data_IF_848762445791
#
_entry.id   IF_848762445791
#
_cell.length_a   1.000
_cell.length_b   1.000
_cell.length_c   1.000
_cell.angle_alpha   90.00
_cell.angle_beta   90.00
_cell.angle_gamma   90.00
#
_symmetry.space_group_name_H-M   'P 1'
#
loop_
_entity.id
_entity.type
_entity.pdbx_description
1 polymer ?
#
# COMPACT_ATOMS: atom_id res chain seq x y z
N UNK A 1 52.24 22.52 44.89
CA UNK A 1 51.96 24.14 44.25
C UNK A 1 52.51 24.61 42.78
N UNK A 2 53.96 24.81 43.30
CA UNK A 2 54.70 25.13 42.93
C UNK A 2 55.15 24.67 41.03
N UNK A 3 54.49 23.60 41.02
CA UNK A 3 55.21 22.83 39.74
C UNK A 3 54.31 22.88 38.73
N UNK A 4 52.92 23.39 39.43
CA UNK A 4 51.80 23.53 38.34
C UNK A 4 51.86 25.18 37.83
N UNK A 5 52.56 25.95 38.85
CA UNK A 5 52.70 27.66 38.05
C UNK A 5 53.61 27.28 36.96
N UNK A 6 55.16 26.99 37.32
CA UNK A 6 56.20 26.29 36.46
C UNK A 6 56.04 25.66 35.03
N UNK A 7 54.76 25.01 35.33
CA UNK A 7 54.09 24.59 33.75
C UNK A 7 53.88 25.29 33.04
N UNK A 8 52.85 26.24 33.56
CA UNK A 8 52.22 27.45 32.80
C UNK A 8 53.21 28.47 31.88
N UNK A 9 54.47 28.85 32.61
CA UNK A 9 55.38 29.29 32.15
C UNK A 9 55.93 28.58 30.84
N UNK A 10 56.37 27.71 31.19
CA UNK A 10 57.11 26.74 29.96
C UNK A 10 56.68 26.39 28.83
N UNK A 11 55.50 26.41 28.18
CA UNK A 11 54.69 25.66 27.06
C UNK A 11 54.06 27.40 26.13
N UNK A 12 55.03 27.60 25.39
CA UNK A 12 54.89 28.51 24.46
C UNK A 12 53.96 27.88 23.38
N UNK A 13 53.05 27.13 23.54
CA UNK A 13 51.98 26.26 22.44
C UNK A 13 50.07 26.77 23.19
N UNK A 14 50.20 28.08 23.04
CA UNK A 14 48.61 28.61 22.48
C UNK A 14 48.00 29.43 21.25
N UNK A 15 47.44 28.03 20.85
CA UNK A 15 46.28 28.47 19.40
C UNK A 15 45.73 27.50 18.95
N UNK A 16 46.56 26.00 19.13
CA UNK A 16 45.42 24.71 18.91
C UNK A 16 44.75 24.28 19.87
N UNK A 17 44.66 24.34 21.19
CA UNK A 17 43.87 23.70 21.86
C UNK A 17 42.33 23.93 21.45
N UNK A 18 42.02 25.22 21.13
CA UNK A 18 40.89 25.92 20.44
C UNK A 18 40.24 24.52 19.31
N UNK A 19 41.08 24.06 18.20
CA UNK A 19 40.71 23.41 17.25
C UNK A 19 40.58 21.91 17.65
N UNK A 20 41.46 21.33 18.23
CA UNK A 20 41.30 20.17 19.03
C UNK A 20 39.90 19.67 19.72
N UNK A 21 39.49 20.61 20.39
CA UNK A 21 38.24 20.78 21.03
C UNK A 21 37.24 20.17 20.31
N UNK A 22 37.05 20.90 19.18
CA UNK A 22 35.77 21.40 18.12
C UNK A 22 36.17 19.97 16.93
N UNK A 23 37.55 19.53 16.87
CA UNK A 23 37.44 18.61 16.50
C UNK A 23 37.15 17.60 16.87
N UNK A 24 36.76 17.00 18.08
CA UNK A 24 36.60 15.80 19.12
C UNK A 24 34.78 16.22 19.05
N UNK A 25 34.60 17.39 19.62
CA UNK A 25 32.99 17.67 19.77
C UNK A 25 32.16 16.90 18.31
N UNK A 26 33.02 17.62 16.98
CA UNK A 26 32.34 16.75 15.71
C UNK A 26 32.40 15.30 15.58
N UNK A 27 33.77 14.97 16.40
CA UNK A 27 33.45 13.44 16.45
C UNK A 27 32.85 12.71 16.94
N UNK A 28 31.78 13.29 18.78
CA UNK A 28 31.05 12.91 18.86
C UNK A 28 29.99 13.52 18.78
N UNK A 29 29.41 14.13 17.93
CA UNK A 29 28.40 14.30 17.26
C UNK A 29 27.85 13.14 16.24
N UNK A 30 29.12 12.76 15.45
CA UNK A 30 29.10 12.35 14.68
C UNK A 30 28.53 10.34 15.14
N UNK A 31 29.40 10.14 16.50
CA UNK A 31 29.18 8.95 17.10
C UNK A 31 27.83 8.79 18.02
N UNK A 32 27.18 10.25 18.46
CA UNK A 32 25.68 9.86 19.12
C UNK A 32 25.22 9.91 17.70
N UNK A 33 24.82 10.25 16.76
CA UNK A 33 24.14 10.27 15.60
C UNK A 33 23.64 8.62 15.48
N UNK A 34 24.83 8.47 14.93
CA UNK A 34 25.05 6.73 14.36
C UNK A 34 24.81 5.83 15.50
N UNK A 35 25.00 6.20 17.01
CA UNK A 35 24.23 5.24 18.09
C UNK A 35 22.96 5.50 18.00
N UNK A 36 22.36 6.58 17.68
CA UNK A 36 20.97 7.12 18.29
C UNK A 36 20.33 6.11 17.13
N UNK A 37 20.85 5.97 15.89
CA UNK A 37 20.27 5.65 14.54
C UNK A 37 20.18 4.14 14.33
N UNK A 38 21.00 3.36 15.16
CA UNK A 38 21.53 2.15 15.27
C UNK A 38 20.46 1.38 16.57
N UNK A 39 20.90 2.47 17.37
CA UNK A 39 19.90 2.31 18.51
C UNK A 39 18.28 2.16 18.26
N UNK A 40 17.86 2.57 17.69
CA UNK A 40 16.14 2.86 16.87
C UNK A 40 15.93 1.63 15.79
N UNK A 41 17.12 1.55 15.03
CA UNK A 41 17.00 -0.52 14.73
C UNK A 41 17.04 -1.65 15.32
N UNK A 42 17.58 -1.79 16.55
CA UNK A 42 17.72 -2.70 17.86
C UNK A 42 16.94 -2.41 18.63
N UNK A 43 15.75 -1.74 18.67
CA UNK A 43 14.37 -1.73 19.22
C UNK A 43 15.35 -1.13 20.83
N UNK A 44 16.53 -0.25 20.86
CA UNK A 44 16.64 0.06 22.10
C UNK A 44 16.26 1.19 22.42
N UNK A 45 15.33 2.36 23.20
CA UNK A 45 14.88 2.61 22.95
C UNK A 45 15.48 4.11 24.34
N UNK A 46 15.95 3.50 25.39
CA UNK A 46 16.76 4.85 26.21
C UNK A 46 18.18 5.12 25.74
N UNK A 47 18.74 4.34 24.88
CA UNK A 47 19.83 4.55 24.58
C UNK A 47 19.65 5.69 23.06
N UNK A 48 18.58 5.37 22.55
CA UNK A 48 18.13 6.07 21.19
C UNK A 48 17.90 7.40 21.59
N UNK A 49 17.21 7.59 22.54
CA UNK A 49 16.15 9.05 23.17
C UNK A 49 17.75 10.13 23.95
N UNK A 50 18.41 9.34 24.68
CA UNK A 50 19.96 10.04 25.44
C UNK A 50 20.63 10.08 24.13
N UNK A 51 20.57 9.83 23.35
CA UNK A 51 22.28 9.92 22.02
C UNK A 51 21.46 11.14 21.14
N UNK A 52 20.43 11.01 21.03
CA UNK A 52 19.97 12.52 19.87
C UNK A 52 19.83 13.41 21.19
N UNK A 53 19.43 13.96 21.92
CA UNK A 53 19.59 14.83 23.19
C UNK A 53 21.36 15.55 22.90
N UNK A 54 22.13 14.31 23.01
CA UNK A 54 23.30 14.48 23.27
C UNK A 54 24.06 14.92 22.26
N UNK A 55 23.48 14.99 21.14
CA UNK A 55 23.98 15.15 19.43
C UNK A 55 23.29 16.56 19.71
N UNK A 56 22.22 16.87 20.09
CA UNK A 56 21.83 18.24 19.74
C UNK A 56 22.18 19.23 20.58
N UNK A 57 23.19 18.57 21.49
CA UNK A 57 23.54 19.51 22.54
C UNK A 57 24.76 20.11 21.79
N UNK A 58 25.80 19.13 21.34
CA UNK A 58 26.67 19.28 21.07
C UNK A 58 26.91 20.15 19.62
N UNK A 59 25.91 19.75 18.60
CA UNK A 59 25.42 20.33 17.50
C UNK A 59 25.13 21.78 17.86
N UNK A 60 24.42 22.25 19.39
CA UNK A 60 24.19 23.68 19.73
C UNK A 60 25.72 24.51 20.10
N UNK A 61 26.33 23.46 20.60
CA UNK A 61 28.17 24.35 21.10
C UNK A 61 28.56 24.36 19.65
N UNK A 62 28.88 23.02 18.84
CA UNK A 62 29.84 23.17 17.53
C UNK A 62 28.91 24.68 16.84
N UNK A 63 27.98 24.96 17.10
CA UNK A 63 27.00 26.55 16.25
C UNK A 63 27.71 27.48 17.09
N UNK A 64 27.55 27.26 18.07
CA UNK A 64 28.33 28.52 18.92
C UNK A 64 29.39 28.93 18.91
N UNK A 65 30.34 28.10 18.38
CA UNK A 65 31.79 28.11 18.30
C UNK A 65 32.11 28.70 16.61
N UNK A 66 30.69 28.61 15.84
CA UNK A 66 30.94 28.93 14.40
C UNK A 66 31.91 27.60 13.70
N UNK A 67 32.20 26.65 14.25
CA UNK A 67 32.82 25.33 13.73
C UNK A 67 31.81 24.58 12.69
N UNK A 68 30.22 25.07 12.81
CA UNK A 68 29.34 24.49 11.79
C UNK A 68 29.25 25.35 11.34
N UNK A 69 28.80 25.21 9.68
CA UNK A 69 27.68 26.08 9.15
C UNK A 69 26.39 26.14 8.90
N UNK A 70 25.92 27.12 8.46
CA UNK A 70 24.53 26.98 8.83
C UNK A 70 23.63 25.46 8.11
N UNK A 71 23.97 25.59 6.84
CA UNK A 71 23.19 24.19 6.25
C UNK A 71 23.66 22.61 6.95
N UNK A 72 24.83 22.83 7.16
CA UNK A 72 24.87 21.61 7.73
C UNK A 72 24.67 21.34 9.41
N UNK A 73 24.50 22.92 9.92
CA UNK A 73 23.70 22.99 11.15
C UNK A 73 22.10 21.99 10.99
N UNK A 74 21.53 22.70 9.76
CA UNK A 74 19.61 22.15 9.38
C UNK A 74 19.79 20.59 9.22
N UNK A 75 20.76 20.41 8.33
CA UNK A 75 21.03 18.99 8.11
C UNK A 75 21.03 17.91 9.06
N UNK A 76 21.71 18.34 10.03
CA UNK A 76 22.04 17.83 11.47
C UNK A 76 20.76 17.83 12.18
N UNK A 77 20.09 19.01 12.30
CA UNK A 77 19.02 19.14 12.99
C UNK A 77 17.70 18.20 12.33
N UNK A 78 17.85 18.09 11.67
CA UNK A 78 16.75 17.35 10.20
C UNK A 78 16.87 15.85 10.55
N UNK A 79 18.32 15.02 11.32
CA UNK A 79 18.46 13.84 11.43
C UNK A 79 17.83 13.80 12.90
N UNK A 80 18.60 14.40 13.44
CA UNK A 80 17.79 14.39 14.79
C UNK A 80 16.58 14.49 15.09
N UNK A 81 15.72 15.56 14.66
CA UNK A 81 14.43 15.74 15.06
C UNK A 81 13.36 14.25 14.09
N UNK A 82 14.11 13.66 12.86
CA UNK A 82 13.66 12.82 12.59
C UNK A 82 14.08 11.41 13.30
N UNK A 83 15.34 11.17 13.95
CA UNK A 83 15.37 10.38 14.62
C UNK A 83 14.45 10.22 16.24
N UNK A 84 14.24 11.47 16.78
CA UNK A 84 13.13 11.68 17.76
C UNK A 84 11.97 11.56 17.72
N UNK A 85 11.17 11.93 16.70
CA UNK A 85 9.48 11.43 16.44
C UNK A 85 9.55 9.84 16.12
N UNK A 86 10.74 9.46 15.30
CA UNK A 86 10.27 8.08 15.13
C UNK A 86 10.29 6.92 16.25
N UNK A 87 11.37 7.56 17.50
CA UNK A 87 11.34 6.99 18.72
C UNK A 87 9.63 7.38 19.54
N UNK A 88 9.70 8.70 19.45
CA UNK A 88 8.44 8.83 20.10
C UNK A 88 7.45 8.21 19.80
N UNK A 89 6.97 8.10 17.94
CA UNK A 89 6.07 7.32 17.66
C UNK A 89 6.49 6.02 17.77
N UNK A 90 7.45 5.01 17.92
CA UNK A 90 7.46 3.95 18.60
C UNK A 90 6.95 3.61 20.47
N UNK A 91 7.25 4.85 21.21
CA UNK A 91 6.59 4.86 22.68
C UNK A 91 5.22 4.88 22.70
N UNK A 92 4.34 5.55 21.28
CA UNK A 92 3.12 5.70 21.35
C UNK A 92 2.85 7.18 22.06
N UNK A 93 4.05 7.77 22.29
CA UNK A 93 3.84 9.63 22.91
C UNK A 93 3.54 10.22 21.03
N UNK A 94 2.49 10.07 20.51
CA UNK A 94 2.27 10.52 19.49
C UNK A 94 2.12 12.10 19.53
N UNK A 95 1.89 13.01 20.28
CA UNK A 95 2.06 14.23 20.40
C UNK A 95 3.26 14.95 20.20
N UNK A 96 3.94 14.49 21.21
CA UNK A 96 5.98 14.83 21.10
C UNK A 96 6.22 14.40 19.63
N UNK A 97 5.90 13.09 19.03
CA UNK A 97 5.99 12.66 17.54
C UNK A 97 5.84 14.30 16.81
N UNK A 98 4.53 14.63 17.32
CA UNK A 98 4.31 15.38 15.92
C UNK A 98 4.81 16.90 16.18
N UNK A 99 5.14 17.16 17.42
CA UNK A 99 6.00 18.58 18.41
C UNK A 99 7.78 18.29 16.84
N UNK A 100 8.15 17.50 17.04
CA UNK A 100 9.24 17.25 16.23
C UNK A 100 8.97 17.21 14.74
N UNK A 101 8.16 16.54 14.56
CA UNK A 101 7.53 16.80 12.92
C UNK A 101 7.22 18.49 12.44
N UNK A 102 6.77 19.32 13.53
CA UNK A 102 6.23 20.43 13.31
C UNK A 102 7.93 21.52 13.62
N UNK A 103 8.57 20.92 14.00
CA UNK A 103 10.19 21.60 14.03
C UNK A 103 10.81 21.59 13.13
N UNK A 104 11.06 20.03 12.54
CA UNK A 104 11.40 19.87 11.13
C UNK A 104 11.08 20.87 10.06
N UNK A 105 9.13 21.15 10.14
CA UNK A 105 8.68 22.14 9.25
C UNK A 105 9.74 23.87 9.13
N UNK A 106 9.26 23.77 10.48
CA UNK A 106 10.58 25.29 10.51
C UNK A 106 12.07 25.30 10.24
N UNK A 107 12.41 24.28 10.37
CA UNK A 107 13.89 24.10 9.86
C UNK A 107 13.67 23.96 7.99
N UNK A 108 12.76 23.49 7.48
CA UNK A 108 12.45 23.57 5.92
C UNK A 108 12.00 24.66 5.45
N UNK A 109 11.26 25.63 6.59
CA UNK A 109 10.70 26.91 5.83
C UNK A 109 11.64 27.66 4.84
N UNK A 110 12.65 27.97 4.97
CA UNK A 110 13.29 28.55 4.42
C UNK A 110 14.41 28.18 3.81
N UNK A 111 14.16 26.55 3.50
CA UNK A 111 15.27 25.05 2.82
C UNK A 111 14.35 25.31 1.65
N UNK A 112 14.95 25.40 0.44
CA UNK A 112 14.39 24.92 -0.95
C UNK A 112 14.25 23.38 -0.95
N UNK A 113 14.15 22.11 -0.36
CA UNK A 113 14.17 20.67 -0.09
C UNK A 113 12.35 20.39 -0.29
N UNK A 114 11.80 20.38 -0.88
CA UNK A 114 10.80 19.91 -1.29
C UNK A 114 10.25 18.30 -0.85
N UNK A 115 11.13 17.85 -1.33
CA UNK A 115 11.52 16.10 -0.71
C UNK A 115 11.08 15.90 0.65
N UNK A 116 12.04 16.75 1.71
CA UNK A 116 12.05 16.80 2.94
C UNK A 116 10.67 17.09 3.69
N UNK A 117 10.37 18.37 2.74
CA UNK A 117 8.73 18.82 3.31
C UNK A 117 7.67 17.95 3.20
N UNK A 118 7.82 17.18 2.07
CA UNK A 118 6.85 15.71 1.77
C UNK A 118 7.02 14.91 2.77
N UNK A 119 8.03 14.82 2.84
CA UNK A 119 7.89 13.08 4.03
C UNK A 119 7.73 13.69 5.03
N UNK A 120 8.03 14.83 5.65
CA UNK A 120 7.33 15.21 7.28
C UNK A 120 5.98 15.49 6.91
N UNK A 121 5.16 15.66 5.80
CA UNK A 121 3.99 15.75 6.34
C UNK A 121 3.14 14.67 6.14
N UNK A 122 3.97 13.66 5.24
CA UNK A 122 3.35 12.10 5.57
C UNK A 122 3.69 11.27 6.88
N UNK A 123 5.07 11.97 7.47
CA UNK A 123 4.89 11.06 9.05
C UNK A 123 4.00 11.94 9.91
N UNK A 124 3.42 13.36 9.96
CA UNK A 124 2.15 13.69 10.66
C UNK A 124 1.27 13.26 10.14
N UNK A 125 0.81 12.65 9.22
CA UNK A 125 -0.25 11.76 8.69
C UNK A 125 -0.36 10.68 9.32
N UNK A 126 0.62 10.20 8.80
CA UNK A 126 0.77 8.26 9.51
C UNK A 126 0.12 8.62 11.16
N UNK A 127 0.82 9.77 11.72
CA UNK A 127 0.95 9.94 13.58
C UNK A 127 -1.11 10.11 14.14
N UNK A 128 -1.12 11.09 12.76
CA UNK A 128 -2.63 11.58 13.06
C UNK A 128 -3.53 10.61 13.13
N UNK A 129 -3.64 9.27 11.73
CA UNK A 129 -3.80 8.35 11.64
C UNK A 129 -3.80 6.78 12.40
N UNK A 130 -3.07 7.50 13.50
CA UNK A 130 -2.42 6.26 14.76
C UNK A 130 -3.37 6.96 15.76
N UNK A 131 -3.54 8.28 15.93
CA UNK A 131 -4.70 9.20 17.04
C UNK A 131 -5.98 9.04 16.40
N UNK A 132 -6.26 8.49 15.43
CA UNK A 132 -7.71 8.18 14.73
C UNK A 132 -8.10 9.62 14.30
N UNK A 133 -7.55 10.77 14.28
CA UNK A 133 -7.94 12.18 13.59
C UNK A 133 -7.59 11.95 12.08
N UNK A 134 -8.66 11.38 11.00
CA UNK A 134 -8.57 10.65 9.71
C UNK A 134 -8.66 12.21 9.12
N UNK A 135 -9.60 13.45 9.18
CA UNK A 135 -8.93 14.67 8.50
C UNK A 135 -7.76 15.06 8.94
N UNK A 136 -7.27 15.52 9.92
CA UNK A 136 -5.74 15.62 10.23
C UNK A 136 -5.25 15.26 8.89
N UNK A 137 -4.72 14.02 8.99
CA UNK A 137 -4.08 13.19 7.90
C UNK A 137 -4.55 13.60 6.72
N UNK A 138 -6.17 13.41 6.10
CA UNK A 138 -6.05 13.67 4.79
C UNK A 138 -5.59 15.35 4.72
N UNK A 139 -5.90 16.51 5.41
CA UNK A 139 -5.16 17.70 5.57
C UNK A 139 -3.24 17.76 5.09
N UNK A 140 -2.88 16.91 5.89
CA UNK A 140 -0.90 16.69 5.73
C UNK A 140 -1.11 16.20 4.66
N UNK A 141 -1.70 15.04 4.07
CA UNK A 141 -1.21 14.51 2.45
C UNK A 141 -1.41 15.20 1.41
N UNK A 142 -2.86 16.25 1.56
CA UNK A 142 -3.49 17.13 0.34
C UNK A 142 -2.00 18.12 0.47
N UNK A 143 -1.45 18.62 1.76
CA UNK A 143 -0.26 19.55 1.75
C UNK A 143 1.33 18.68 1.01
N UNK A 144 1.60 17.35 1.57
CA UNK A 144 2.29 17.04 1.01
C UNK A 144 2.12 16.98 -0.93
N UNK A 145 0.96 16.44 -1.36
CA UNK A 145 0.98 16.09 -2.64
C UNK A 145 0.65 17.56 -3.69
N UNK A 146 0.33 18.80 -2.77
CA UNK A 146 0.33 19.76 -3.50
C UNK A 146 1.97 20.34 -3.99
N UNK A 147 2.74 20.38 -3.20
CA UNK A 147 4.05 19.95 -3.15
C UNK A 147 5.03 19.09 -4.17
N UNK A 148 4.25 18.25 -3.91
CA UNK A 148 4.90 16.75 -4.75
C UNK A 148 4.85 17.38 -6.45
N UNK A 149 3.23 17.93 -6.37
CA UNK A 149 2.62 17.56 -8.00
C UNK A 149 3.44 19.14 -8.68
N UNK A 150 3.97 19.85 -7.32
CA UNK A 150 4.35 21.25 -8.20
C UNK A 150 5.72 20.99 -8.60
N UNK A 151 6.41 20.09 -8.20
CA UNK A 151 7.79 19.60 -8.09
C UNK A 151 8.44 18.88 -9.14
N UNK A 152 7.30 17.49 -8.72
CA UNK A 152 7.94 16.31 -9.48
C UNK A 152 6.60 15.40 -9.33
N UNK A 153 5.61 15.91 -10.25
CA UNK A 153 4.26 15.09 -10.25
C UNK A 153 4.54 13.05 -10.90
N UNK A 154 5.42 13.42 -11.66
CA UNK A 154 5.87 11.87 -11.92
C UNK A 154 6.07 11.43 -11.22
N UNK A 155 7.29 11.57 -10.06
CA UNK A 155 7.97 11.32 -9.35
C UNK A 155 7.25 9.66 -8.45
N UNK A 156 8.05 9.18 -7.99
CA UNK A 156 7.89 7.80 -6.87
C UNK A 156 7.12 8.11 -5.55
N UNK A 157 7.42 9.51 -5.03
CA UNK A 157 6.99 10.49 -3.77
C UNK A 157 5.58 10.80 -4.25
N UNK A 158 5.35 11.27 -5.49
CA UNK A 158 4.21 11.97 -5.90
C UNK A 158 3.29 10.38 -5.88
N UNK A 159 3.63 9.59 -6.76
CA UNK A 159 3.36 8.19 -6.66
C UNK A 159 2.81 7.62 -5.23
N UNK A 160 3.18 7.88 -4.20
CA UNK A 160 2.80 7.44 -3.05
C UNK A 160 2.30 8.14 -2.16
N UNK A 161 2.42 9.07 -1.88
CA UNK A 161 1.47 10.73 -1.23
C UNK A 161 0.14 10.35 -2.26
N UNK A 162 -0.21 10.58 -3.54
CA UNK A 162 -1.51 10.00 -3.92
C UNK A 162 -2.05 8.44 -3.62
N UNK A 163 -1.11 7.60 -3.57
CA UNK A 163 -2.02 6.39 -2.75
C UNK A 163 -2.38 6.59 -1.40
N UNK A 164 -1.50 7.05 -0.29
CA UNK A 164 -1.36 7.25 1.23
C UNK A 164 -3.32 7.98 0.99
N UNK A 165 -3.78 9.07 -0.01
CA UNK A 165 -4.63 9.98 0.16
C UNK A 165 -5.77 8.61 -0.44
N UNK A 166 -5.34 8.30 -1.26
CA UNK A 166 -6.62 6.90 -2.02
C UNK A 166 -6.96 6.16 -0.90
N UNK A 167 -5.52 5.59 -0.13
CA UNK A 167 -6.37 4.67 1.15
C UNK A 167 -7.30 5.20 2.14
N UNK A 168 -6.56 6.27 2.51
CA UNK A 168 -7.82 7.16 3.45
C UNK A 168 -8.62 7.71 3.01
N UNK A 169 -9.12 8.27 2.03
CA UNK A 169 -10.03 8.27 1.46
C UNK A 169 -11.13 7.29 1.70
N UNK A 170 -10.59 6.28 0.86
CA UNK A 170 -11.71 4.86 1.11
C UNK A 170 -11.85 4.72 2.12
N UNK A 171 -11.32 4.97 3.45
CA UNK A 171 -11.58 4.36 4.41
C UNK A 171 -13.29 5.63 5.24
N UNK A 172 -12.44 6.36 5.18
CA UNK A 172 -13.06 7.43 5.77
C UNK A 172 -14.84 7.78 5.18
N UNK A 173 -15.89 7.12 6.41
CA UNK A 173 -17.80 6.91 5.74
C UNK A 173 -17.96 8.02 5.35
N UNK A 174 -17.52 9.45 5.86
CA UNK A 174 -17.61 10.52 5.96
C UNK A 174 -16.93 12.09 4.72
N UNK A 175 -16.93 11.53 3.41
CA UNK A 175 -16.26 12.27 2.24
C UNK A 175 -16.71 13.52 2.40
N UNK A 176 -16.22 14.39 3.50
CA UNK A 176 -16.85 16.07 3.16
C UNK A 176 -15.68 16.49 2.38
N UNK A 177 -14.63 15.73 1.16
CA UNK A 177 -14.01 16.35 0.44
C UNK A 177 -14.42 15.96 -0.94
N UNK A 178 -14.61 17.37 -1.63
CA UNK A 178 -15.01 16.70 -3.47
C UNK A 178 -14.25 15.74 -4.32
N UNK A 179 -12.97 15.03 -3.55
CA UNK A 179 -12.12 14.73 -4.15
C UNK A 179 -12.27 13.63 -4.04
N UNK A 180 -12.58 12.27 -5.08
CA UNK A 180 -12.85 10.94 -4.70
C UNK A 180 -11.79 10.29 -5.09
N UNK A 181 -11.78 8.78 -3.93
CA UNK A 181 -10.53 7.66 -4.13
C UNK A 181 -10.08 7.28 -5.31
N UNK A 182 -11.13 7.28 -6.00
CA UNK A 182 -10.79 7.03 -7.95
C UNK A 182 -9.93 7.27 -8.16
N UNK A 183 -9.77 9.12 -8.35
CA UNK A 183 -8.83 10.47 -8.84
C UNK A 183 -7.13 9.81 -8.30
N UNK A 184 -7.24 9.81 -7.01
CA UNK A 184 -5.79 9.63 -6.75
C UNK A 184 -5.47 8.30 -6.93
N UNK A 185 -6.26 6.93 -6.62
CA UNK A 185 -5.67 5.62 -7.14
C UNK A 185 -5.19 5.79 -8.70
N UNK A 186 -5.82 6.51 -9.55
CA UNK A 186 -5.32 6.56 -11.08
C UNK A 186 -4.51 7.18 -11.17
N UNK A 187 -3.98 8.47 -10.51
CA UNK A 187 -2.85 9.66 -10.47
C UNK A 187 -1.57 8.57 -9.91
N UNK A 188 -2.05 7.58 -8.74
CA UNK A 188 -0.88 7.11 -8.14
C UNK A 188 -0.27 6.27 -8.88
N UNK A 189 -1.26 5.56 -9.96
CA UNK A 189 -0.70 3.79 -10.48
C UNK A 189 -0.38 4.70 -12.13
N UNK A 190 -0.59 5.83 -12.23
CA UNK A 190 -0.03 6.24 -13.67
C UNK A 190 1.51 7.01 -13.19
N UNK A 191 1.64 7.49 -11.95
CA UNK A 191 3.08 7.81 -11.47
C UNK A 191 3.83 6.74 -11.37
N UNK A 192 3.30 5.85 -10.63
CA UNK A 192 4.29 3.98 -10.37
C UNK A 192 5.12 3.97 -11.62
N UNK A 193 3.42 3.51 -12.84
CA UNK A 193 4.28 2.94 -14.23
C UNK A 193 4.85 3.78 -14.62
N UNK A 194 5.27 5.50 -14.60
CA UNK A 194 6.08 6.04 -15.06
C UNK A 194 7.32 6.21 -14.22
N UNK A 195 7.69 6.13 -13.35
CA UNK A 195 8.73 6.11 -12.31
C UNK A 195 9.47 4.92 -12.41
N UNK A 196 8.81 3.55 -12.20
CA UNK A 196 9.34 2.50 -11.55
C UNK A 196 8.75 1.13 -12.26
N UNK A 197 7.81 1.46 -13.48
CA UNK A 197 7.28 0.60 -14.20
C UNK A 197 6.47 -0.66 -13.97
N UNK A 198 5.68 -1.13 -14.90
CA UNK A 198 4.39 -1.79 -14.34
C UNK A 198 4.46 -3.54 -14.27
N UNK A 199 5.95 -3.59 -14.18
CA UNK A 199 6.05 -5.09 -13.22
C UNK A 199 6.92 -4.82 -11.64
N UNK A 200 6.84 -3.36 -11.51
CA UNK A 200 7.14 -3.61 -9.74
C UNK A 200 6.48 -3.66 -8.87
N UNK A 201 7.00 -4.50 -8.09
CA UNK A 201 6.22 -4.84 -7.24
C UNK A 201 5.06 -3.42 -6.25
N UNK A 202 5.39 -2.49 -6.03
CA UNK A 202 5.07 -1.35 -6.00
C UNK A 202 3.92 -1.05 -5.91
N UNK A 203 3.98 -1.00 -7.84
CA UNK A 203 3.00 -0.55 -8.50
C UNK A 203 1.52 -1.45 -8.46
N UNK A 204 2.31 -3.16 -8.34
CA UNK A 204 1.26 -4.23 -8.36
C UNK A 204 0.38 -3.96 -7.52
N UNK A 205 0.69 -3.97 -6.25
CA UNK A 205 0.16 -3.75 -4.80
C UNK A 205 -0.52 -2.29 -4.74
N UNK A 206 -0.32 -1.45 -5.01
CA UNK A 206 -1.36 -0.30 -5.62
C UNK A 206 -2.54 -0.64 -6.21
N UNK A 207 -2.02 -1.53 -7.62
CA UNK A 207 -3.14 -2.22 -8.17
C UNK A 207 -4.18 -2.87 -7.45
N UNK A 208 -3.54 -4.03 -6.80
CA UNK A 208 -4.28 -4.59 -5.76
C UNK A 208 -5.27 -3.65 -4.77
N UNK A 209 -4.75 -2.83 -4.02
CA UNK A 209 -5.33 -1.96 -3.14
C UNK A 209 -6.33 -1.05 -4.24
N UNK A 210 -6.24 -0.49 -5.54
CA UNK A 210 -7.16 0.06 -5.88
C UNK A 210 -8.47 -1.32 -6.48
N UNK A 211 -8.54 -2.46 -6.97
CA UNK A 211 -8.87 -3.40 -7.27
C UNK A 211 -9.85 -3.68 -6.00
N UNK A 212 -9.33 -3.74 -5.08
CA UNK A 212 -10.40 -4.05 -3.49
C UNK A 212 -11.31 -2.78 -3.48
N UNK A 213 -10.82 -1.08 -3.40
CA UNK A 213 -11.89 -0.22 -3.53
C UNK A 213 -12.46 -0.15 -4.42
N UNK A 214 -12.84 -0.61 -5.47
CA UNK A 214 -13.74 -0.50 -7.07
C UNK A 214 -14.45 -2.25 -6.53
N UNK A 215 -13.77 -3.25 -5.97
CA UNK A 215 -14.94 -3.97 -5.75
C UNK A 215 -16.18 -4.06 -4.26
N UNK A 216 -15.01 -3.10 -4.00
CA UNK A 216 -15.95 -2.46 -2.14
C UNK A 216 -17.27 -1.73 -2.97
N UNK A 217 -17.05 -0.64 -3.91
CA UNK A 217 -17.91 0.43 -4.41
C UNK A 217 -18.41 -0.31 -5.71
N UNK A 218 -18.48 -1.97 -5.97
CA UNK A 218 -19.12 -2.30 -6.85
C UNK A 218 -19.29 -2.46 -8.31
N UNK A 219 -18.18 -1.75 -8.67
CA UNK A 219 -17.09 -1.80 -9.59
C UNK A 219 -16.22 -2.97 -9.86
N UNK A 220 -17.06 -3.98 -10.20
CA UNK A 220 -16.19 -5.16 -10.28
C UNK A 220 -15.63 -5.40 -12.08
N UNK A 221 -16.52 -5.08 -12.72
CA UNK A 221 -16.00 -4.74 -13.91
C UNK A 221 -14.43 -3.90 -14.45
N UNK A 222 -14.34 -2.68 -13.80
CA UNK A 222 -13.11 -2.38 -14.21
C UNK A 222 -12.26 -2.60 -13.27
N UNK A 223 -12.68 -3.51 -12.20
CA UNK A 223 -11.67 -4.41 -11.25
C UNK A 223 -11.08 -6.02 -11.84
N UNK A 224 -11.99 -6.39 -12.47
CA UNK A 224 -11.50 -7.59 -13.70
C UNK A 224 -10.59 -7.18 -15.03
N UNK A 225 -11.16 -5.88 -15.50
CA UNK A 225 -10.32 -5.58 -16.18
C UNK A 225 -8.79 -5.21 -16.03
N UNK A 226 -8.94 -4.53 -15.07
CA UNK A 226 -7.28 -4.07 -14.45
C UNK A 226 -6.36 -5.48 -13.80
N UNK A 227 -6.97 -6.13 -13.45
CA UNK A 227 -6.69 -7.87 -13.03
C UNK A 227 -5.88 -8.42 -14.69
N UNK A 228 -6.56 -8.59 -15.29
CA UNK A 228 -6.63 -9.47 -16.46
C UNK A 228 -5.19 -8.87 -17.24
N UNK A 229 -5.36 -7.26 -16.71
CA UNK A 229 -4.30 -7.03 -17.50
C UNK A 229 -2.84 -7.19 -16.76
N UNK A 230 -3.21 -6.95 -15.21
CA UNK A 230 -1.45 -7.02 -14.56
C UNK A 230 -1.22 -8.89 -14.29
N UNK A 231 -2.00 -9.83 -15.09
CA UNK A 231 -2.11 -11.00 -14.82
C UNK A 231 -0.33 -11.89 -15.29
N UNK A 232 0.26 -11.18 -16.30
CA UNK A 232 1.46 -11.55 -16.82
C UNK A 232 2.68 -10.42 -16.41
N UNK A 233 1.98 -9.43 -16.12
CA UNK A 233 3.15 -8.45 -15.37
C UNK A 233 3.23 -9.11 -13.67
N UNK A 234 2.31 -10.10 -13.25
CA UNK A 234 2.81 -10.37 -11.53
C UNK A 234 3.53 -11.73 -11.87
N UNK A 235 2.95 -12.68 -12.85
CA UNK A 235 3.82 -13.81 -12.99
C UNK A 235 5.01 -13.67 -13.62
N UNK A 236 5.87 -12.51 -14.29
CA UNK A 236 7.12 -11.92 -14.12
C UNK A 236 7.66 -11.70 -12.88
N UNK A 237 6.86 -11.02 -12.00
CA UNK A 237 7.36 -10.06 -11.36
C UNK A 237 7.83 -11.40 -9.90
N UNK A 238 6.84 -12.00 -9.94
CA UNK A 238 6.37 -13.11 -8.38
C UNK A 238 6.76 -14.42 -8.53
N UNK A 239 6.34 -14.87 -9.98
CA UNK A 239 6.38 -16.42 -10.64
C UNK A 239 5.21 -16.79 -10.75
N UNK A 240 4.98 -18.17 -11.96
CA UNK A 240 3.44 -18.27 -12.18
C UNK A 240 3.03 -18.90 -10.85
N UNK A 241 3.48 -18.99 -9.79
CA UNK A 241 3.20 -20.35 -8.65
C UNK A 241 3.05 -19.30 -7.48
N UNK A 242 2.42 -18.28 -7.68
CA UNK A 242 2.93 -17.55 -6.58
C UNK A 242 1.64 -16.87 -5.76
N UNK A 243 0.88 -16.32 -4.85
CA UNK A 243 0.29 -15.76 -3.82
C UNK A 243 -0.73 -14.93 -4.59
N UNK A 244 0.44 -14.05 -5.47
CA UNK A 244 -0.33 -12.65 -6.37
C UNK A 244 -1.15 -13.48 -7.59
N UNK A 245 -0.04 -13.86 -8.37
CA UNK A 245 -1.17 -14.84 -9.24
C UNK A 245 -2.56 -15.93 -9.15
N UNK A 246 -2.34 -16.31 -7.85
CA UNK A 246 -3.48 -17.22 -7.40
C UNK A 246 -4.36 -16.15 -6.81
N UNK A 247 -4.38 -15.21 -5.94
CA UNK A 247 -5.08 -14.31 -5.51
C UNK A 247 -5.90 -13.72 -6.90
N UNK A 248 -5.39 -13.06 -7.78
CA UNK A 248 -5.41 -12.69 -8.98
C UNK A 248 -6.35 -13.36 -9.88
N UNK A 249 -6.22 -14.85 -10.10
CA UNK A 249 -7.16 -15.81 -10.50
C UNK A 249 -8.17 -16.28 -9.93
N UNK A 250 -8.50 -16.15 -8.28
CA UNK A 250 -9.48 -16.16 -7.65
C UNK A 250 -10.67 -15.08 -7.77
N UNK A 251 -9.90 -14.03 -7.99
CA UNK A 251 -10.74 -12.88 -8.48
C UNK A 251 -11.63 -13.18 -9.95
N UNK A 252 -10.52 -13.17 -10.32
CA UNK A 252 -11.10 -13.21 -12.08
C UNK A 252 -12.15 -14.27 -12.18
N UNK A 253 -12.04 -15.56 -11.45
CA UNK A 253 -12.90 -16.67 -11.45
C UNK A 253 -13.83 -16.67 -10.64
N UNK A 254 -14.26 -15.72 -9.55
CA UNK A 254 -15.36 -15.54 -8.83
C UNK A 254 -16.18 -14.80 -9.69
N UNK A 255 -15.73 -13.47 -10.59
CA UNK A 255 -16.88 -13.05 -11.13
C UNK A 255 -17.22 -13.53 -12.30
N UNK A 256 -16.05 -14.43 -13.29
CA UNK A 256 -17.08 -15.30 -13.98
C UNK A 256 -17.56 -16.28 -13.37
N UNK A 257 -17.85 -16.41 -12.63
CA UNK A 257 -19.05 -17.36 -12.22
C UNK A 257 -20.23 -16.25 -11.79
N UNK A 258 -19.67 -14.97 -11.42
CA UNK A 258 -21.33 -14.76 -11.25
C UNK A 258 -21.66 -13.95 -12.31
N UNK A 259 -20.84 -13.83 -13.80
CA UNK A 259 -21.39 -13.59 -14.52
C UNK A 259 -21.98 -14.54 -15.50
N UNK A 260 -21.43 -15.82 -14.97
CA UNK A 260 -22.78 -17.29 -15.60
C UNK A 260 -21.35 -17.78 -16.47
N UNK A 261 -20.35 -17.34 -16.65
CA UNK A 261 -19.14 -18.02 -17.66
C UNK A 261 -18.84 -19.51 -16.84
N UNK A 262 -19.61 -20.11 -16.72
CA UNK A 262 -19.22 -21.24 -16.02
C UNK A 262 -17.78 -22.24 -16.48
N UNK A 263 -17.71 -22.38 -17.94
CA UNK A 263 -16.57 -22.84 -18.14
C UNK A 263 -15.36 -22.03 -18.48
N UNK A 264 -15.55 -21.18 -18.38
CA UNK A 264 -13.94 -20.02 -18.64
C UNK A 264 -14.18 -19.77 -16.81
N UNK A 265 -14.72 -19.95 -15.84
CA UNK A 265 -14.79 -19.74 -14.44
C UNK A 265 -14.08 -21.53 -13.50
N UNK A 266 -14.47 -22.05 -14.12
CA UNK A 266 -14.06 -23.50 -14.19
C UNK A 266 -12.21 -23.89 -14.43
N UNK A 267 -11.72 -23.10 -15.53
CA UNK A 267 -10.55 -23.15 -16.28
C UNK A 267 -9.92 -22.60 -15.17
N UNK A 268 -10.31 -21.35 -15.38
CA UNK A 268 -9.52 -20.20 -14.20
C UNK A 268 -9.55 -20.58 -12.23
N UNK A 269 -10.43 -21.14 -12.11
CA UNK A 269 -10.28 -21.74 -10.76
C UNK A 269 -9.79 -23.28 -10.56
N UNK A 270 -9.48 -23.85 -11.71
CA UNK A 270 -8.61 -25.07 -11.58
C UNK A 270 -7.36 -24.33 -11.90
N UNK A 271 -7.00 -23.61 -12.31
CA UNK A 271 -5.56 -23.23 -11.49
C UNK A 271 -5.10 -22.34 -10.73
N UNK A 272 -6.26 -21.74 -10.32
CA UNK A 272 -5.77 -21.26 -9.22
C UNK A 272 -5.56 -22.07 -7.57
N UNK A 273 -6.65 -22.98 -7.87
CA UNK A 273 -6.09 -24.36 -7.37
C UNK A 273 -5.33 -25.10 -7.39
N UNK A 274 -4.80 -25.08 -8.22
CA UNK A 274 -3.28 -25.99 -8.73
C UNK A 274 -2.27 -24.87 -7.49
N UNK A 275 -2.16 -23.96 -7.87
CA UNK A 275 -1.50 -23.34 -7.28
C UNK A 275 -1.80 -22.95 -5.74
N UNK A 276 -2.67 -22.68 -5.25
CA UNK A 276 -3.09 -22.76 -3.81
C UNK A 276 -2.72 -24.31 -2.94
N UNK A 277 -2.99 -25.38 -4.07
CA UNK A 277 -2.59 -26.71 -3.37
C UNK A 277 -0.97 -26.68 -3.27
N UNK A 278 -0.22 -26.28 -4.09
CA UNK A 278 1.27 -26.08 -4.29
C UNK A 278 1.80 -25.21 -2.91
N UNK A 279 1.22 -24.13 -3.07
CA UNK A 279 1.16 -22.78 -1.92
C UNK A 279 1.31 -23.56 -0.57
N UNK A 280 0.40 -23.94 -0.25
CA UNK A 280 -0.59 -23.88 1.06
C UNK A 280 -0.83 -25.32 2.13
N UNK A 281 -0.62 -26.13 0.96
CA UNK A 281 -1.54 -27.51 0.94
C UNK A 281 -3.25 -27.89 0.31
N UNK A 282 -3.56 -28.65 0.11
CA UNK A 282 -5.17 -28.88 0.26
C UNK A 282 -5.88 -28.82 0.72
N UNK A 283 -5.54 -28.99 2.52
CA UNK A 283 -6.25 -28.99 3.35
C UNK A 283 -6.22 -27.53 4.14
N UNK A 284 -5.72 -26.47 3.32
CA UNK A 284 -6.07 -25.29 3.74
C UNK A 284 -6.96 -24.53 3.35
N UNK A 285 -7.36 -23.83 4.42
CA UNK A 285 -8.85 -23.10 4.13
C UNK A 285 -8.65 -22.26 2.83
N UNK A 286 -8.18 -21.49 2.20
CA UNK A 286 -8.23 -21.23 0.37
C UNK A 286 -8.46 -22.16 -0.52
N UNK A 287 -7.50 -23.32 -0.52
CA UNK A 287 -7.49 -23.99 -1.34
C UNK A 287 -8.74 -25.10 -1.04
N UNK A 288 -9.18 -25.53 -0.01
CA UNK A 288 -10.59 -26.04 0.17
C UNK A 288 -11.87 -25.40 -0.37
N UNK A 289 -11.75 -23.95 0.06
CA UNK A 289 -12.77 -22.81 -0.84
C UNK A 289 -12.80 -23.56 -1.97
N UNK A 290 -11.58 -22.66 -3.32
CA UNK A 290 -11.22 -23.02 -4.33
C UNK A 290 -11.64 -24.30 -5.09
N UNK A 291 -11.50 -25.48 -4.14
CA UNK A 291 -11.69 -26.80 -5.03
C UNK A 291 -13.02 -26.95 -4.98
N UNK A 292 -14.59 -26.63 -3.58
CA UNK A 292 -15.88 -26.61 -3.16
C UNK A 292 -16.62 -25.85 -4.71
N UNK A 293 -15.87 -24.54 -4.97
CA UNK A 293 -16.07 -23.87 -6.25
C UNK A 293 -15.84 -24.94 -7.50
N UNK A 294 -14.44 -25.25 -7.69
CA UNK A 294 -14.27 -26.23 -9.20
C UNK A 294 -15.22 -27.39 -9.03
N UNK A 295 -15.41 -27.88 -7.46
CA UNK A 295 -16.61 -29.00 -8.02
C UNK A 295 -18.16 -28.73 -8.69
N UNK A 296 -18.63 -27.35 -7.48
CA UNK A 296 -19.99 -27.13 -8.16
C UNK A 296 -19.66 -26.56 -9.66
N UNK A 297 -18.87 -26.11 -10.19
CA UNK A 297 -18.74 -25.65 -11.63
C UNK A 297 -18.84 -27.12 -12.89
N UNK A 298 -17.52 -28.07 -12.23
CA UNK A 298 -17.83 -29.70 -12.31
C UNK A 298 -19.37 -29.98 -13.13
N UNK A 299 -20.00 -29.50 -12.29
CA UNK A 299 -21.23 -30.60 -11.83
C UNK A 299 -22.44 -29.43 -13.17
N UNK A 300 -22.25 -28.56 -13.20
CA UNK A 300 -23.28 -27.76 -14.34
C UNK A 300 -23.25 -28.12 -15.52
N UNK A 301 -22.23 -28.71 -16.08
CA UNK A 301 -22.62 -29.62 -17.66
C UNK A 301 -23.48 -31.11 -17.70
N UNK A 302 -23.27 -31.66 -16.61
CA UNK A 302 -23.68 -32.97 -15.90
C UNK A 302 -25.66 -32.76 -15.67
N UNK A 303 -25.93 -31.65 -15.13
CA UNK A 303 -26.84 -31.69 -14.87
C UNK A 303 -27.98 -30.92 -16.05
N UNK A 304 -27.55 -29.75 -16.59
CA UNK A 304 -27.81 -29.66 -18.15
C UNK A 304 -27.97 -30.66 -19.19
N UNK A 305 -27.42 -31.66 -19.01
CA UNK A 305 -27.40 -32.72 -19.93
C UNK A 305 -28.73 -33.45 -19.14
N UNK A 306 -28.58 -33.77 -17.97
CA UNK A 306 -29.91 -34.76 -17.61
C UNK A 306 -30.99 -34.23 -17.67
N UNK A 307 -31.21 -32.76 -17.34
CA UNK A 307 -32.21 -32.01 -17.89
C UNK A 307 -32.86 -31.92 -19.07
N UNK A 308 -31.58 -31.95 -20.48
CA UNK A 308 -31.96 -31.89 -21.57
C UNK A 308 -32.61 -33.36 -22.05
N UNK A 309 -31.86 -34.48 -21.36
CA UNK A 309 -32.23 -35.65 -21.64
C UNK A 309 -33.87 -36.51 -21.33
N UNK A 310 -34.17 -35.52 -20.01
CA UNK A 310 -35.40 -35.73 -19.43
C UNK A 310 -36.27 -34.97 -20.48
N UNK A 311 -35.94 -33.83 -20.45
CA UNK A 311 -37.22 -33.35 -21.28
C UNK A 311 -37.40 -33.85 -22.74
N UNK A 312 -36.09 -34.56 -23.34
CA UNK A 312 -36.34 -35.22 -24.39
C UNK A 312 -37.39 -36.65 -24.46
N UNK A 313 -36.96 -37.29 -23.10
CA UNK A 313 -38.02 -38.36 -23.10
C UNK A 313 -39.39 -37.66 -23.07
N UNK A 314 -39.86 -36.84 -22.20
CA UNK A 314 -41.01 -36.37 -21.81
C UNK A 314 -41.66 -35.71 -23.08
N UNK A 315 -41.50 -35.26 -24.35
CA UNK A 315 -41.84 -34.99 -25.62
C UNK A 315 -41.85 -36.15 -26.32
N UNK A 316 -41.04 -37.57 -26.10
CA UNK A 316 -41.81 -38.71 -26.82
C UNK A 316 -42.71 -39.34 -26.15
N UNK A 317 -43.26 -38.94 -25.29
CA UNK A 317 -44.25 -39.54 -24.67
C UNK A 317 -45.39 -39.24 -24.84
N UNK A 318 -45.83 -37.66 -25.36
CA UNK A 318 -46.51 -37.06 -25.68
C UNK A 318 -47.09 -37.34 -27.74
N UNK A 319 -46.77 -37.81 -28.43
CA UNK A 319 -47.33 -38.71 -29.74
C UNK A 319 -47.61 -39.97 -28.83
N UNK A 320 -49.50 -39.46 -29.16
CA UNK A 320 -50.56 -40.50 -29.10
C UNK A 320 -50.67 -41.05 -30.46
N UNK A 321 -51.16 -41.67 -30.77
CA UNK A 321 -51.43 -41.98 -32.28
C UNK A 321 -52.55 -41.30 -32.37
N UNK A 322 -52.93 -40.53 -33.73
CA UNK A 322 -54.12 -40.04 -33.90
C UNK A 322 -55.08 -41.33 -34.80
N UNK A 323 -55.94 -41.90 -34.20
CA UNK A 323 -56.70 -42.79 -34.36
C UNK A 323 -57.61 -42.02 -35.46
N UNK A 324 -57.56 -41.85 -36.75
CA UNK A 324 -58.21 -41.74 -38.71
C UNK A 324 -59.71 -42.37 -38.42
N UNK A 325 -61.03 -42.14 -37.46
CA UNK A 325 -62.14 -42.09 -38.33
C UNK A 325 -62.47 -41.74 -39.43
N UNK A 326 -62.56 -42.60 -40.39
CA UNK A 326 -63.09 -42.01 -41.81
C UNK A 326 -64.92 -41.92 -41.70
N UNK A 327 -65.11 -41.26 -42.31
CA UNK A 327 -66.44 -40.79 -42.51
C UNK A 327 -67.29 -42.13 -43.04
N UNK A 328 -68.82 -42.10 -43.38
CA UNK A 328 -69.92 -42.40 -44.41
C UNK A 328 -70.86 -41.36 -44.50
N UNK A 329 -71.04 -41.03 -45.12
CA UNK A 329 -72.29 -40.31 -44.98
C UNK A 329 -73.24 -41.03 -45.90
N UNK A 330 -74.85 -41.28 -45.48
CA UNK A 330 -76.29 -41.21 -45.97
C UNK A 330 -77.26 -40.89 -45.95
N UNK A 331 -77.65 -40.41 -46.48
CA UNK A 331 -79.55 -40.27 -46.89
C UNK A 331 -80.61 -40.07 -45.48
N UNK A 332 -81.10 -39.04 -45.77
CA UNK A 332 -82.23 -38.60 -46.42
C UNK A 332 -83.49 -39.09 -45.83
N UNK A 333 -85.05 -38.61 -45.80
CA UNK A 333 -86.06 -38.40 -45.34
C UNK A 333 -86.26 -39.25 -43.88
N UNK A 334 -87.46 -39.00 -43.83
CA UNK A 334 -88.96 -37.93 -44.10
C UNK A 334 -90.06 -37.60 -42.82
N UNK A 335 -90.53 -36.67 -42.36
CA UNK A 335 -91.69 -36.47 -41.85
C UNK A 335 -92.62 -37.35 -40.54
N UNK A 336 -93.06 -36.59 -40.05
CA UNK A 336 -93.75 -36.77 -39.11
C UNK A 336 -93.58 -36.27 -37.49
#
# INVERSE_FOLDING_TARGET
>A
MEHLVLAKEQLPFCSSYGNEKLEVLTCLLSIHLTKGAASLLTDNLEDTHSSFLEADKILEDLHQHNAINHDEKIKTQLEITSGLHRFYKRQNQLEEALLQCEKSLELLKDCNQPQKTCSVYRDMAAIEQDRGHVDRAVQHLTKAHAIAMSHTPEGLEGAQISHSLALILSSAAESHHNDTPDHYFEQSLAAYKKSVGPQDPAFLAAQDDFCRFLLINGQQEKCVAIQRASLDSKRSTFGDMSSEVADTLQLIGSVEMAKGQMDQAHKTMTKCLKIQNLLYGPQHKKAKATQKAVNMLARVPEVVERQRSQSRKGKKAETVPVVSTSGNDDNSTSDI
#
